data_IF_045674244758
#
_entry.id   IF_045674244758
#
_cell.length_a   1.000
_cell.length_b   1.000
_cell.length_c   1.000
_cell.angle_alpha   90.00
_cell.angle_beta   90.00
_cell.angle_gamma   90.00
#
_symmetry.space_group_name_H-M   'P 1'
#
loop_
_entity.id
_entity.type
_entity.pdbx_description
1 polymer ?
#
# COMPACT_ATOMS: atom_id res chain seq x y z
N UNK A 1 5.96 -5.34 -17.66
CA UNK A 1 4.93 -6.12 -16.95
C UNK A 1 3.74 -6.11 -18.12
N UNK A 2 3.44 -7.46 -18.85
CA UNK A 2 3.07 -7.95 -19.80
C UNK A 2 1.73 -7.78 -20.27
N UNK A 3 0.65 -6.92 -19.64
CA UNK A 3 -0.93 -7.25 -20.16
C UNK A 3 -1.16 -5.87 -19.81
N UNK A 4 -0.15 -4.38 -20.13
CA UNK A 4 -0.96 -2.82 -19.37
C UNK A 4 -1.75 -2.79 -18.54
N UNK A 5 -1.78 -3.99 -17.27
CA UNK A 5 -2.55 -3.35 -16.36
C UNK A 5 -4.06 -4.32 -16.43
N UNK A 6 -4.17 -4.90 -17.24
CA UNK A 6 -5.11 -5.67 -17.54
C UNK A 6 -5.82 -6.98 -17.50
N UNK A 7 -7.01 -7.30 -16.17
CA UNK A 7 -7.24 -8.47 -15.42
C UNK A 7 -8.10 -9.31 -15.74
N UNK A 8 -8.68 -10.06 -16.08
CA UNK A 8 -10.00 -10.77 -16.15
C UNK A 8 -10.59 -11.09 -14.41
N UNK A 9 -11.89 -10.71 -14.62
CA UNK A 9 -12.46 -11.06 -13.04
C UNK A 9 -13.83 -12.18 -13.36
N UNK A 10 -13.53 -13.14 -12.92
CA UNK A 10 -14.66 -14.09 -13.00
C UNK A 10 -14.98 -14.73 -11.85
N UNK A 11 -16.52 -14.22 -11.96
CA UNK A 11 -17.85 -14.92 -11.17
C UNK A 11 -17.93 -15.91 -11.51
N UNK A 12 -17.72 -17.20 -10.11
CA UNK A 12 -17.99 -18.90 -9.74
C UNK A 12 -19.70 -18.61 -9.51
N UNK A 13 -20.18 -19.23 -10.16
CA UNK A 13 -22.02 -19.48 -10.07
C UNK A 13 -22.04 -20.99 -10.61
N UNK A 14 -22.96 -21.74 -10.09
CA UNK A 14 -23.81 -22.51 -11.09
C UNK A 14 -24.13 -22.10 -12.47
N UNK A 15 -23.94 -22.41 -13.29
CA UNK A 15 -23.79 -21.71 -14.72
C UNK A 15 -24.92 -20.73 -15.03
N UNK A 16 -24.48 -19.29 -15.59
CA UNK A 16 -23.67 -19.44 -16.63
C UNK A 16 -22.17 -18.54 -15.57
N UNK A 17 -21.04 -18.62 -16.70
CA UNK A 17 -19.86 -18.07 -16.23
C UNK A 17 -20.46 -16.66 -16.47
N UNK A 18 -19.46 -15.82 -15.64
CA UNK A 18 -19.44 -14.32 -15.71
C UNK A 18 -18.29 -13.86 -15.92
N UNK A 19 -17.74 -13.28 -16.75
CA UNK A 19 -16.25 -13.04 -16.65
C UNK A 19 -16.64 -11.42 -17.53
N UNK A 20 -15.47 -10.23 -16.47
CA UNK A 20 -15.44 -8.65 -16.71
C UNK A 20 -13.55 -8.83 -16.98
N UNK A 21 -13.59 -7.82 -18.14
CA UNK A 21 -12.34 -7.59 -18.00
C UNK A 21 -12.49 -6.10 -17.40
N UNK A 22 -11.63 -6.41 -16.13
CA UNK A 22 -11.02 -5.19 -15.68
C UNK A 22 -9.72 -4.16 -16.09
N UNK A 23 -9.89 -2.94 -16.00
CA UNK A 23 -8.73 -2.44 -16.44
C UNK A 23 -8.73 -0.82 -15.86
N UNK A 24 -9.02 -0.50 -14.56
CA UNK A 24 -8.79 0.41 -13.55
C UNK A 24 -7.25 0.64 -13.21
N UNK A 25 -6.69 -0.82 -13.27
CA UNK A 25 -5.09 -0.59 -13.11
C UNK A 25 -4.00 0.20 -14.06
N UNK A 26 -3.70 1.13 -13.29
CA UNK A 26 -2.88 1.76 -14.78
C UNK A 26 -1.38 1.84 -14.41
N UNK A 27 -0.93 1.09 -13.30
CA UNK A 27 0.45 0.47 -13.25
C UNK A 27 0.24 0.08 -12.18
N UNK A 28 1.36 -0.81 -12.09
CA UNK A 28 2.06 -1.49 -10.34
C UNK A 28 3.45 -1.43 -10.13
N UNK A 29 3.93 -1.18 -8.94
CA UNK A 29 5.46 -1.34 -8.75
C UNK A 29 5.35 -2.48 -7.70
N UNK A 30 6.84 -2.91 -7.40
CA UNK A 30 7.08 -3.67 -6.67
C UNK A 30 8.70 -3.20 -6.17
N UNK A 31 8.54 -2.98 -4.98
CA UNK A 31 9.56 -2.58 -3.61
C UNK A 31 10.97 -2.89 -4.12
N UNK A 32 11.02 -4.51 -4.24
CA UNK A 32 12.19 -4.98 -4.42
C UNK A 32 12.96 -4.92 -5.52
N UNK A 33 12.08 -4.53 -6.65
CA UNK A 33 12.59 -4.73 -7.54
C UNK A 33 12.74 -3.14 -8.37
N UNK A 34 12.04 -2.12 -7.92
CA UNK A 34 11.74 -0.68 -8.72
C UNK A 34 12.21 0.23 -7.21
N UNK A 35 13.18 -0.09 -6.28
CA UNK A 35 13.60 0.14 -5.21
C UNK A 35 12.10 1.01 -4.36
N UNK A 36 12.62 0.96 -3.09
CA UNK A 36 11.43 2.03 -1.93
C UNK A 36 11.03 3.46 -2.71
N UNK A 37 12.06 4.22 -3.20
CA UNK A 37 11.96 5.15 -3.24
C UNK A 37 10.94 5.38 -4.45
N UNK A 38 10.44 4.80 -5.40
CA UNK A 38 9.76 4.63 -6.97
C UNK A 38 8.40 4.54 -6.17
N UNK A 39 8.18 3.87 -4.96
CA UNK A 39 6.92 3.86 -4.65
C UNK A 39 6.60 5.20 -3.36
N UNK A 40 7.90 5.71 -2.61
CA UNK A 40 7.50 6.94 -1.94
C UNK A 40 7.10 8.04 -3.31
N UNK A 41 7.72 8.13 -4.35
CA UNK A 41 7.90 8.93 -5.24
C UNK A 41 5.99 9.09 -5.89
N UNK A 42 5.97 7.59 -5.77
CA UNK A 42 4.28 7.79 -6.46
C UNK A 42 3.42 7.97 -5.38
N UNK A 43 3.60 8.02 -4.37
CA UNK A 43 2.36 7.85 -2.83
C UNK A 43 2.78 9.98 -3.26
N UNK A 44 3.59 10.66 -3.36
CA UNK A 44 3.54 11.68 -2.98
C UNK A 44 3.54 12.40 -4.11
N UNK A 45 2.87 11.98 -5.67
CA UNK A 45 2.38 12.72 -6.83
C UNK A 45 1.13 13.42 -6.51
N UNK A 46 0.77 14.46 -6.83
CA UNK A 46 -0.32 15.42 -6.67
C UNK A 46 -1.70 15.13 -7.09
N UNK A 47 -2.05 14.09 -7.67
CA UNK A 47 -3.41 13.23 -8.08
C UNK A 47 -3.39 11.91 -7.11
N UNK A 48 -2.59 11.67 -6.60
CA UNK A 48 -2.81 10.86 -5.36
C UNK A 48 -4.02 11.53 -3.87
N UNK A 49 -5.14 11.17 -3.75
CA UNK A 49 -5.63 11.65 -3.04
C UNK A 49 -5.99 10.62 -2.11
N UNK A 50 -6.00 9.29 -2.08
CA UNK A 50 -6.73 7.82 -1.73
C UNK A 50 -5.82 6.95 -1.91
N UNK A 51 -4.75 6.49 -0.33
CA UNK A 51 -4.21 5.46 -0.14
C UNK A 51 -5.12 4.72 0.27
N UNK A 52 -5.14 3.21 -0.35
CA UNK A 52 -6.39 2.16 0.39
C UNK A 52 -4.92 0.84 0.52
N UNK A 53 -4.49 0.32 1.87
CA UNK A 53 -3.89 -0.87 2.22
C UNK A 53 -5.27 -2.21 2.29
N UNK A 54 -4.31 -3.29 1.70
CA UNK A 54 -4.54 -4.45 1.69
C UNK A 54 -3.89 -5.69 1.81
N UNK A 55 -2.88 -4.75 3.40
CA UNK A 55 -1.86 -6.01 4.27
C UNK A 55 -2.63 -6.90 4.92
N UNK A 56 -2.18 -7.95 5.10
CA UNK A 56 -2.52 -9.46 5.97
C UNK A 56 -2.79 -8.59 7.17
N UNK A 57 -3.12 -9.38 8.27
CA UNK A 57 -3.13 -8.94 9.86
C UNK A 57 -2.02 -8.92 10.34
N UNK A 58 -0.63 -9.78 9.29
CA UNK A 58 0.31 -9.09 10.74
C UNK A 58 1.30 -8.41 9.69
N UNK A 59 0.59 -7.25 8.54
CA UNK A 59 1.39 -6.74 7.38
C UNK A 59 1.35 -5.39 8.56
N UNK A 60 0.23 -4.82 9.70
CA UNK A 60 -0.25 -3.78 10.26
C UNK A 60 1.02 -3.90 11.42
N UNK A 61 1.71 -4.53 11.97
CA UNK A 61 3.21 -4.46 12.67
C UNK A 61 1.99 -4.42 14.31
N UNK A 62 0.92 -4.65 14.80
CA UNK A 62 -0.29 -4.61 15.81
C UNK A 62 0.33 -5.52 16.52
N UNK A 63 0.69 -5.65 17.99
CA UNK A 63 0.35 -6.48 18.88
C UNK A 63 -0.56 -7.46 18.99
N UNK A 64 -1.32 -8.78 18.76
CA UNK A 64 -2.50 -9.72 19.18
C UNK A 64 -3.06 -8.94 20.28
N UNK A 65 -2.61 -8.94 21.36
CA UNK A 65 -3.86 -8.58 22.43
C UNK A 65 -3.48 -6.88 22.53
N UNK A 66 -3.16 -6.48 22.74
CA UNK A 66 -3.49 -5.11 22.70
C UNK A 66 -4.05 -3.87 21.38
N UNK A 67 -3.74 -5.01 20.06
CA UNK A 67 -3.77 -4.27 18.82
C UNK A 67 -3.66 -3.08 18.46
N UNK A 68 -2.74 -2.70 19.48
CA UNK A 68 -1.89 -1.11 19.29
C UNK A 68 -0.48 -2.19 18.60
N UNK A 69 0.14 -0.66 17.59
CA UNK A 69 1.23 -1.10 17.16
C UNK A 69 2.46 -1.47 17.96
N UNK A 70 2.80 -2.60 17.43
CA UNK A 70 4.13 -2.98 18.34
C UNK A 70 5.42 -2.80 17.81
N UNK A 71 5.70 -1.74 18.53
CA UNK A 71 6.90 -0.71 18.41
C UNK A 71 8.24 -2.29 18.54
N UNK A 72 7.99 -2.92 19.08
CA UNK A 72 8.71 -4.26 19.19
C UNK A 72 9.11 -4.92 18.10
N UNK A 73 8.33 -4.79 16.85
CA UNK A 73 8.17 -5.86 15.65
C UNK A 73 9.53 -4.77 15.14
N UNK A 74 10.46 -6.07 14.27
CA UNK A 74 11.62 -5.56 13.78
C UNK A 74 11.65 -4.81 12.51
N UNK A 75 10.42 -4.42 11.52
CA UNK A 75 10.68 -3.80 10.82
C UNK A 75 9.73 -2.64 11.30
N UNK A 76 9.11 -2.37 12.61
CA UNK A 76 8.91 -0.97 12.96
C UNK A 76 10.14 -0.33 13.70
N UNK A 77 11.40 -1.31 13.98
CA UNK A 77 12.58 -0.95 14.98
C UNK A 77 13.37 -0.57 14.04
N UNK A 78 13.51 -0.94 12.55
CA UNK A 78 13.70 -0.42 11.43
C UNK A 78 13.49 0.54 11.34
N UNK A 79 12.10 1.07 10.66
CA UNK A 79 11.83 1.96 10.09
C UNK A 79 12.16 3.60 11.14
N UNK A 80 12.25 2.95 12.41
CA UNK A 80 12.22 4.09 13.49
C UNK A 80 14.18 4.23 13.16
N UNK A 81 14.91 3.14 13.46
CA UNK A 81 16.28 3.33 13.01
C UNK A 81 16.63 4.24 11.96
N UNK A 82 16.42 3.70 10.55
CA UNK A 82 16.28 3.97 9.22
C UNK A 82 14.91 4.46 8.75
N UNK A 83 14.56 6.27 9.43
CA UNK A 83 13.09 6.84 8.75
C UNK A 83 13.79 6.81 6.96
N UNK A 84 14.92 7.00 6.53
CA UNK A 84 15.05 7.61 5.21
C UNK A 84 14.75 6.25 4.33
N UNK A 85 14.67 4.79 4.71
CA UNK A 85 14.88 3.67 4.04
C UNK A 85 13.34 2.60 4.60
N UNK A 86 12.10 3.16 5.22
CA UNK A 86 11.13 2.06 5.65
C UNK A 86 11.17 0.98 4.99
N UNK A 87 10.67 -0.04 5.79
CA UNK A 87 10.31 -1.66 4.89
C UNK A 87 8.78 -1.71 5.50
N UNK A 88 8.40 -1.04 6.48
CA UNK A 88 7.26 -1.35 6.24
C UNK A 88 6.13 -0.51 5.43
N UNK A 89 5.24 -0.98 5.70
CA UNK A 89 3.91 -0.35 5.22
C UNK A 89 3.58 1.02 5.79
N UNK A 90 3.39 1.39 6.97
CA UNK A 90 3.65 2.49 7.82
C UNK A 90 4.36 3.01 7.46
N UNK A 91 5.51 2.86 7.52
CA UNK A 91 6.94 3.93 7.37
C UNK A 91 7.20 4.27 6.21
N UNK A 92 6.47 3.34 5.14
CA UNK A 92 6.64 4.03 3.90
C UNK A 92 5.17 5.30 3.32
N UNK A 93 4.06 5.25 4.07
CA UNK A 93 3.16 6.13 4.06
C UNK A 93 3.51 7.16 5.05
N UNK A 94 4.08 7.05 6.30
CA UNK A 94 4.83 8.31 7.25
C UNK A 94 5.37 8.56 6.15
N UNK A 95 6.44 7.89 5.66
CA UNK A 95 7.83 9.40 4.67
C UNK A 95 7.05 9.85 4.13
N UNK A 96 5.95 9.35 2.84
CA UNK A 96 5.44 9.74 1.83
C UNK A 96 5.00 11.06 2.48
N UNK A 97 4.19 10.92 3.54
CA UNK A 97 3.27 12.09 4.18
C UNK A 97 4.33 13.25 4.75
N UNK A 98 5.85 12.75 5.08
CA UNK A 98 6.48 14.19 5.66
C UNK A 98 6.67 14.82 4.16
N UNK A 99 7.37 13.86 3.19
CA UNK A 99 7.60 14.58 1.73
C UNK A 99 6.43 14.99 0.74
N UNK A 100 5.42 15.21 1.31
CA UNK A 100 4.26 15.86 0.96
C UNK A 100 4.38 17.43 1.16
N UNK A 101 4.63 18.51 0.32
CA UNK A 101 4.72 19.94 1.11
C UNK A 101 3.11 20.09 1.45
N UNK A 102 3.14 21.17 2.67
CA UNK A 102 2.25 21.62 3.50
C UNK A 102 0.65 21.86 2.53
N UNK A 103 1.52 22.49 1.65
CA UNK A 103 0.15 23.01 0.38
C UNK A 103 -0.31 22.22 -0.26
N UNK A 104 -0.19 21.19 -0.23
CA UNK A 104 -0.90 19.59 -1.05
C UNK A 104 -1.63 18.92 0.22
N UNK A 105 -2.61 19.01 -0.11
CA UNK A 105 -3.75 17.62 1.11
C UNK A 105 -3.51 16.61 0.75
N UNK A 106 -2.31 15.93 1.92
CA UNK A 106 -2.29 15.27 2.34
C UNK A 106 -3.23 13.80 1.66
N UNK A 107 -2.48 12.94 0.53
CA UNK A 107 -3.46 11.89 0.69
C UNK A 107 -4.30 10.98 2.00
N UNK A 108 -5.57 10.85 1.68
CA UNK A 108 -6.26 10.20 2.97
C UNK A 108 -6.32 8.85 3.10
N UNK A 109 -5.46 8.38 4.35
CA UNK A 109 -5.44 7.22 4.42
C UNK A 109 -6.86 6.36 4.66
N UNK A 110 -7.59 5.52 3.32
CA UNK A 110 -8.34 5.00 3.65
C UNK A 110 -8.29 3.46 4.11
N UNK A 111 -8.34 3.44 5.50
CA UNK A 111 -7.95 1.69 6.08
C UNK A 111 -9.20 0.83 5.45
N UNK A 112 -8.67 -0.35 4.57
CA UNK A 112 -9.64 -1.52 4.02
C UNK A 112 -9.38 -2.60 4.41
N UNK A 113 -9.75 -2.84 5.94
CA UNK A 113 -9.28 -4.36 6.39
C UNK A 113 -10.09 -5.02 6.03
N UNK A 114 -9.99 -6.14 4.77
CA UNK A 114 -10.42 -7.44 3.59
C UNK A 114 -10.48 -8.24 5.23
N UNK A 115 -11.59 -8.58 5.95
CA UNK A 115 -11.67 -9.85 6.49
C UNK A 115 -12.78 -10.64 4.99
#
# INVERSE_FOLDING_TARGET
MRNRGCFQWWKRQPAPINSRLVRTVTGALHTLKSGIQAAIEKLTEPQVKIVSLTITEKGYCTDPRSRTLDLSHPLIKHDLADPEHPRSALGTDRRSATDTPPARASPRLVYLSLR
#
